data_IF_734178572159
#
_entry.id   IF_734178572159
#
_cell.length_a   1.000
_cell.length_b   1.000
_cell.length_c   1.000
_cell.angle_alpha   90.00
_cell.angle_beta   90.00
_cell.angle_gamma   90.00
#
_symmetry.space_group_name_H-M   'P 1'
#
loop_
_entity.id
_entity.type
_entity.pdbx_description
1 polymer ?
#
# COMPACT_ATOMS: atom_id res chain seq x y z
N UNK A 1 -6.01 -5.72 16.19
CA UNK A 1 -4.70 -5.74 15.43
C UNK A 1 -4.62 -7.57 14.86
N UNK A 2 -4.16 -7.43 13.63
CA UNK A 2 -4.05 -8.29 12.46
C UNK A 2 -3.91 -9.84 13.70
N UNK A 3 -4.60 -10.84 13.49
CA UNK A 3 -4.98 -12.27 14.66
C UNK A 3 -4.54 -12.82 13.24
N UNK A 4 -4.20 -12.66 11.76
CA UNK A 4 -4.35 -13.79 10.72
C UNK A 4 -3.00 -14.53 10.69
N UNK A 5 -2.89 -15.85 10.93
CA UNK A 5 -1.77 -16.28 11.14
C UNK A 5 -0.96 -16.66 9.38
N UNK A 6 0.14 -16.27 9.22
CA UNK A 6 0.98 -15.97 8.13
C UNK A 6 0.44 -17.36 7.35
N UNK A 7 1.49 -18.27 8.06
CA UNK A 7 1.23 -19.43 7.08
C UNK A 7 -0.62 -19.65 6.61
N UNK A 8 -1.91 -18.98 7.02
CA UNK A 8 -2.80 -19.41 6.90
C UNK A 8 -2.91 -18.13 5.45
N UNK A 9 -2.25 -16.78 5.63
CA UNK A 9 -2.78 -15.98 4.48
C UNK A 9 -1.57 -16.09 3.31
N UNK A 10 -0.11 -17.00 3.68
CA UNK A 10 0.29 -17.69 2.36
C UNK A 10 -0.18 -18.75 1.90
N UNK A 11 -1.07 -19.73 2.35
CA UNK A 11 -1.92 -20.92 2.02
C UNK A 11 -3.24 -20.31 1.24
N UNK A 12 -3.89 -19.21 1.63
CA UNK A 12 -4.78 -18.96 1.15
C UNK A 12 -4.71 -17.68 -0.31
N UNK A 13 -3.60 -17.56 -0.77
CA UNK A 13 -2.95 -17.08 -1.87
C UNK A 13 -2.83 -17.62 -2.46
N UNK A 14 -2.67 -16.90 -3.81
CA UNK A 14 -1.57 -17.56 -5.26
C UNK A 14 -1.05 -17.03 -5.95
N UNK A 15 -0.13 -17.51 -7.31
CA UNK A 15 0.81 -16.69 -7.89
C UNK A 15 -0.25 -16.34 -9.20
N UNK A 16 0.07 -15.05 -9.52
CA UNK A 16 0.27 -14.98 -11.50
C UNK A 16 1.28 -14.39 -11.82
N UNK A 17 1.68 -14.70 -13.25
CA UNK A 17 2.71 -14.82 -13.91
C UNK A 17 2.85 -13.27 -14.42
N UNK A 18 3.67 -12.07 -14.08
CA UNK A 18 3.81 -10.91 -14.78
C UNK A 18 5.23 -10.62 -15.08
N UNK A 19 5.49 -10.25 -16.15
CA UNK A 19 6.89 -9.91 -17.01
C UNK A 19 8.03 -11.44 -16.54
N UNK A 20 7.85 -12.48 -16.40
CA UNK A 20 8.44 -13.69 -15.98
C UNK A 20 8.18 -13.69 -14.71
N UNK A 21 8.36 -13.02 -14.15
CA UNK A 21 7.96 -13.30 -12.56
C UNK A 21 6.44 -13.49 -11.77
N UNK A 22 6.94 -14.27 -10.86
CA UNK A 22 5.65 -14.95 -10.08
C UNK A 22 5.27 -13.78 -8.51
N UNK A 23 4.28 -13.51 -8.79
CA UNK A 23 3.35 -12.30 -8.51
C UNK A 23 2.57 -13.00 -7.07
N UNK A 24 2.75 -12.73 -6.08
CA UNK A 24 1.80 -13.32 -4.90
C UNK A 24 0.59 -11.91 -4.63
N UNK A 25 -0.48 -12.55 -5.03
CA UNK A 25 -2.17 -12.17 -4.85
C UNK A 25 -2.71 -12.58 -3.65
N UNK A 26 -3.41 -12.12 -2.90
CA UNK A 26 -4.22 -13.12 -2.27
C UNK A 26 -5.71 -11.87 -2.34
N UNK A 27 -6.52 -12.97 -2.95
CA UNK A 27 -8.30 -12.31 -3.35
C UNK A 27 -8.94 -13.35 -2.66
N UNK A 28 -9.75 -12.07 -1.30
CA UNK A 28 -11.14 -12.81 -0.90
C UNK A 28 -12.40 -12.10 -1.43
N UNK A 29 -13.86 -12.81 -0.40
CA UNK A 29 -14.92 -12.07 -1.03
C UNK A 29 -15.20 -12.50 -2.46
N UNK A 30 -16.63 -12.43 -2.65
CA UNK A 30 -17.38 -11.86 -4.29
C UNK A 30 -17.34 -11.11 -4.44
N UNK A 31 -17.36 -10.73 -5.75
CA UNK A 31 -17.95 -9.31 -6.54
C UNK A 31 -19.78 -9.92 -6.13
N UNK A 32 -20.59 -9.05 -5.28
CA UNK A 32 -21.98 -9.39 -4.82
C UNK A 32 -22.83 -9.15 -6.43
N UNK A 33 -23.78 -9.89 -6.10
CA UNK A 33 -24.40 -10.03 -7.22
C UNK A 33 -25.56 -9.14 -6.91
N UNK A 34 -26.02 -8.35 -7.85
CA UNK A 34 -27.43 -7.14 -8.15
C UNK A 34 -28.59 -7.36 -6.88
N UNK A 35 -28.18 -8.21 -6.68
CA UNK A 35 -29.41 -8.96 -5.63
C UNK A 35 -29.12 -9.03 -4.58
N UNK A 36 -28.05 -9.47 -4.35
CA UNK A 36 -27.86 -9.61 -2.56
C UNK A 36 -26.42 -8.12 -1.77
N UNK A 37 -26.92 -7.45 -3.16
CA UNK A 37 -26.22 -6.21 -2.45
C UNK A 37 -26.71 -5.48 -1.24
N UNK A 38 -26.18 -4.67 -0.46
CA UNK A 38 -26.84 -4.43 0.47
C UNK A 38 -27.57 -2.51 0.20
N UNK A 39 -29.11 -2.23 0.25
CA UNK A 39 -29.39 -0.91 0.15
C UNK A 39 -28.52 -0.08 0.09
N UNK A 40 -28.55 0.71 -1.10
CA UNK A 40 -27.28 2.26 -1.54
C UNK A 40 -26.33 1.56 -2.06
N UNK A 41 -25.62 0.13 -1.82
CA UNK A 41 -24.12 0.02 -2.38
C UNK A 41 -24.36 0.21 -3.64
N UNK A 42 -23.37 0.67 -4.45
CA UNK A 42 -23.06 0.83 -5.82
C UNK A 42 -22.94 -0.57 -6.65
N UNK A 43 -23.27 -1.05 -7.86
CA UNK A 43 -23.87 -2.23 -8.70
C UNK A 43 -22.84 -2.43 -9.37
N UNK A 44 -21.88 -1.20 -9.56
CA UNK A 44 -20.86 -1.22 -10.84
C UNK A 44 -19.31 -1.24 -10.25
N UNK A 45 -19.36 -1.04 -8.64
CA UNK A 45 -18.45 -1.53 -8.09
C UNK A 45 -18.15 -3.08 -8.01
N UNK A 46 -16.69 -3.65 -8.26
CA UNK A 46 -16.57 -4.94 -8.47
C UNK A 46 -15.55 -5.51 -7.96
N UNK A 47 -14.66 -4.43 -6.74
CA UNK A 47 -13.74 -4.85 -6.07
C UNK A 47 -13.10 -3.88 -5.08
N UNK A 48 -12.36 -4.13 -4.40
CA UNK A 48 -11.51 -3.82 -4.05
C UNK A 48 -10.08 -4.11 -4.29
N UNK A 49 -8.94 -2.56 -4.28
CA UNK A 49 -7.54 -3.08 -4.86
C UNK A 49 -6.77 -2.45 -3.73
N UNK A 50 -5.84 -3.27 -2.85
CA UNK A 50 -5.08 -2.64 -2.08
C UNK A 50 -3.85 -2.47 -2.33
N UNK A 51 -2.86 -1.90 -2.36
CA UNK A 51 -1.83 -1.31 -2.55
C UNK A 51 -0.79 -1.12 -1.38
N UNK A 52 -0.18 -1.96 -0.86
CA UNK A 52 0.72 -2.09 0.93
C UNK A 52 2.09 -0.88 0.34
N UNK A 53 2.80 -0.67 1.46
CA UNK A 53 3.70 -0.21 1.80
C UNK A 53 5.10 -0.62 1.76
N UNK A 54 6.31 0.52 1.86
CA UNK A 54 7.30 -0.17 2.29
C UNK A 54 7.89 -0.01 3.55
N UNK A 55 8.25 -1.09 4.47
CA UNK A 55 8.79 -2.29 3.96
C UNK A 55 8.16 -3.17 4.13
N UNK A 56 6.57 -3.20 4.28
CA UNK A 56 5.39 -4.01 4.65
C UNK A 56 4.97 -5.29 3.14
N UNK A 57 4.08 -5.67 3.32
CA UNK A 57 3.45 -7.06 2.12
C UNK A 57 1.95 -6.76 2.39
N UNK A 58 1.55 -7.38 1.33
CA UNK A 58 -0.18 -7.29 1.62
C UNK A 58 -0.67 -8.52 2.84
N UNK A 59 0.23 -9.02 3.82
CA UNK A 59 -0.11 -9.55 5.02
C UNK A 59 -0.25 -8.38 5.69
N UNK A 60 -0.22 -6.67 6.05
CA UNK A 60 -0.23 -5.74 6.57
C UNK A 60 -1.82 -5.73 6.30
N UNK A 61 -2.72 -6.11 5.43
CA UNK A 61 -3.66 -6.15 5.23
C UNK A 61 -5.15 -6.91 5.69
N UNK A 62 -4.59 -8.38 6.05
CA UNK A 62 -5.13 -9.18 6.70
C UNK A 62 -6.49 -9.09 6.90
N UNK A 63 -6.47 -8.42 8.11
CA UNK A 63 -7.68 -8.37 9.16
C UNK A 63 -8.34 -7.41 8.35
N UNK A 64 -7.93 -6.46 7.52
CA UNK A 64 -9.20 -5.73 6.99
C UNK A 64 -9.63 -6.25 5.72
N UNK A 65 -9.05 -7.40 4.74
CA UNK A 65 -9.08 -8.15 3.98
C UNK A 65 -10.42 -9.08 4.41
N UNK A 66 -10.08 -9.72 6.10
CA UNK A 66 -10.92 -10.53 6.34
C UNK A 66 -12.03 -9.89 7.17
N UNK A 67 -12.36 -8.71 6.97
CA UNK A 67 -13.30 -8.01 7.40
C UNK A 67 -14.20 -7.34 6.07
N UNK A 68 -13.66 -6.73 4.99
CA UNK A 68 -14.23 -5.99 3.57
C UNK A 68 -14.73 -7.03 2.90
N UNK A 69 -13.95 -8.79 3.10
CA UNK A 69 -14.34 -9.18 2.18
C UNK A 69 -15.95 -10.08 2.16
N UNK A 70 -16.41 -9.81 3.33
CA UNK A 70 -17.97 -10.23 3.70
C UNK A 70 -18.70 -9.21 2.70
N UNK A 71 -18.57 -8.09 2.66
CA UNK A 71 -19.00 -7.48 1.48
C UNK A 71 -18.78 -7.44 0.43
N UNK A 72 -17.55 -7.46 -0.24
CA UNK A 72 -17.67 -7.18 -1.83
C UNK A 72 -15.97 -8.60 -2.20
N UNK A 73 -15.33 -8.75 -3.45
CA UNK A 73 -14.14 -9.16 -3.44
C UNK A 73 -12.96 -8.29 -3.39
N UNK A 74 -11.99 -8.48 -2.82
CA UNK A 74 -10.69 -7.57 -1.88
C UNK A 74 -9.81 -8.24 -2.48
N UNK A 75 -8.94 -7.80 -3.40
CA UNK A 75 -7.54 -7.91 -3.78
C UNK A 75 -6.60 -7.40 -3.32
N UNK A 76 -5.52 -7.86 -2.71
CA UNK A 76 -3.75 -7.47 -2.35
C UNK A 76 -2.88 -8.44 -2.81
N UNK A 77 -2.02 -7.24 -3.22
CA UNK A 77 -0.78 -8.35 -3.90
C UNK A 77 0.80 -7.81 -2.90
N UNK A 78 1.55 -8.71 -3.33
CA UNK A 78 2.73 -8.47 -3.04
C UNK A 78 3.46 -7.40 -4.11
N UNK A 79 4.20 -6.23 -3.76
CA UNK A 79 4.91 -5.46 -4.93
C UNK A 79 5.95 -6.16 -5.22
N UNK A 80 6.90 -5.77 -6.17
CA UNK A 80 8.08 -6.49 -6.19
C UNK A 80 9.00 -6.26 -5.13
N UNK A 81 9.75 -6.95 -5.00
CA UNK A 81 10.83 -7.17 -3.71
C UNK A 81 10.12 -7.17 -2.55
N UNK A 82 8.85 -7.33 -2.69
CA UNK A 82 8.33 -7.76 -0.82
C UNK A 82 7.77 -9.05 -1.04
N UNK A 83 7.34 -9.38 0.70
CA UNK A 83 6.34 -10.67 0.70
C UNK A 83 6.71 -11.51 0.01
N UNK A 84 5.80 -12.40 -0.44
CA UNK A 84 6.14 -13.83 -1.23
C UNK A 84 6.28 -13.40 -2.52
N UNK A 85 6.45 -12.27 -3.54
CA UNK A 85 6.43 -11.90 -4.88
C UNK A 85 7.81 -12.25 -4.90
N UNK A 86 8.22 -12.52 -6.38
CA UNK A 86 9.58 -12.23 -7.04
C UNK A 86 10.26 -11.90 -6.70
N UNK A 87 12.06 -11.64 -6.52
CA UNK A 87 12.79 -10.65 -5.89
C UNK A 87 14.36 -10.82 -7.47
N UNK A 88 13.99 -10.41 -8.27
CA UNK A 88 15.15 -10.17 -9.12
C UNK A 88 16.47 -9.25 -8.49
N UNK A 89 17.47 -9.76 -8.40
CA UNK A 89 18.59 -9.32 -7.77
C UNK A 89 19.51 -8.96 -8.42
N UNK A 90 18.99 -8.66 -10.25
CA UNK A 90 19.77 -7.81 -11.45
C UNK A 90 19.13 -7.21 -11.76
N UNK A 91 19.27 -6.07 -12.15
CA UNK A 91 18.41 -4.84 -13.30
C UNK A 91 18.27 -3.53 -12.53
N UNK A 92 18.76 -3.76 -11.13
CA UNK A 92 18.66 -2.33 -10.14
C UNK A 92 17.09 -2.33 -10.11
N UNK A 93 17.22 -0.67 -9.67
CA UNK A 93 15.66 -0.09 -9.12
C UNK A 93 15.12 0.39 -10.26
N UNK A 94 15.30 0.72 -11.63
CA UNK A 94 14.58 1.67 -11.85
C UNK A 94 13.82 0.35 -13.27
N UNK A 95 14.59 -0.81 -13.32
CA UNK A 95 13.81 -1.66 -14.28
C UNK A 95 13.09 -2.86 -13.75
N UNK A 96 13.33 -2.72 -12.18
CA UNK A 96 12.63 -3.96 -11.41
C UNK A 96 11.52 -3.17 -10.57
N UNK A 97 12.34 -2.07 -9.69
CA UNK A 97 11.24 -1.17 -8.41
C UNK A 97 11.21 -0.13 -9.02
N UNK A 98 11.05 0.62 -9.77
CA UNK A 98 10.57 1.70 -10.45
C UNK A 98 9.10 1.84 -9.23
N UNK A 99 8.55 3.20 -9.21
CA UNK A 99 7.11 3.18 -8.93
C UNK A 99 6.24 3.26 -10.26
N UNK A 100 6.72 3.80 -11.06
CA UNK A 100 6.24 3.04 -12.52
C UNK A 100 5.69 1.50 -12.81
N UNK A 101 6.64 1.14 -12.43
CA UNK A 101 7.16 -0.66 -12.79
C UNK A 101 6.01 -1.18 -12.08
N UNK A 102 6.01 -0.52 -10.74
CA UNK A 102 4.97 -1.12 -9.35
C UNK A 102 3.30 -0.81 -9.95
N UNK A 103 3.33 0.47 -10.42
CA UNK A 103 2.17 0.93 -10.97
C UNK A 103 1.44 0.16 -11.92
N UNK A 104 2.35 -0.71 -13.21
CA UNK A 104 2.24 -1.26 -13.96
C UNK A 104 1.78 -3.31 -14.00
N UNK A 105 2.61 -3.17 -12.15
CA UNK A 105 2.01 -4.09 -11.84
C UNK A 105 0.82 -4.24 -11.16
N UNK A 106 0.70 -3.46 -10.54
CA UNK A 106 -0.60 -3.26 -9.89
C UNK A 106 -1.71 -3.29 -11.51
N UNK A 107 -1.69 -2.51 -11.97
CA UNK A 107 -2.93 -2.82 -13.41
C UNK A 107 -3.25 -4.19 -13.83
N UNK A 108 -1.83 -4.64 -13.96
CA UNK A 108 -1.40 -6.05 -14.41
C UNK A 108 -2.36 -7.35 -13.49
N UNK A 109 -2.28 -6.75 -12.21
CA UNK A 109 -2.90 -7.75 -11.03
C UNK A 109 -4.38 -7.52 -11.19
N UNK A 110 -5.12 -6.22 -11.28
CA UNK A 110 -6.35 -5.92 -11.12
C UNK A 110 -6.77 -6.53 -12.44
N UNK A 111 -5.93 -6.50 -14.06
CA UNK A 111 -6.63 -7.35 -15.42
C UNK A 111 -6.65 -8.92 -14.93
N UNK A 112 -5.47 -9.42 -14.35
CA UNK A 112 -5.50 -10.83 -14.17
C UNK A 112 -6.70 -11.27 -13.39
N UNK A 113 -6.94 -10.44 -12.32
CA UNK A 113 -7.80 -10.42 -11.55
C UNK A 113 -9.35 -10.01 -11.88
N UNK A 114 -9.53 -9.71 -12.44
CA UNK A 114 -11.07 -9.27 -13.79
C UNK A 114 -11.66 -8.12 -13.10
N UNK A 115 -10.55 -6.98 -12.29
CA UNK A 115 -11.27 -5.97 -11.77
C UNK A 115 -11.47 -4.93 -12.78
N UNK A 116 -12.45 -4.03 -12.76
CA UNK A 116 -12.99 -3.21 -13.99
C UNK A 116 -13.27 -2.20 -12.90
N UNK A 117 -13.74 -1.84 -11.75
CA UNK A 117 -14.46 -0.71 -11.25
C UNK A 117 -14.09 -0.89 -9.99
N UNK A 118 -12.81 -0.48 -9.59
CA UNK A 118 -12.52 -0.57 -8.01
C UNK A 118 -12.52 0.64 -7.25
N UNK A 119 -12.65 0.32 -5.69
CA UNK A 119 -12.45 1.20 -4.72
C UNK A 119 -10.45 0.79 -4.44
N UNK A 120 -9.86 1.98 -5.11
CA UNK A 120 -8.26 2.25 -4.90
C UNK A 120 -7.75 2.32 -3.23
N UNK A 121 -7.22 1.33 -2.63
CA UNK A 121 -6.56 1.87 -1.44
C UNK A 121 -5.02 1.51 -1.67
N UNK A 122 -4.63 2.49 -1.12
CA UNK A 122 -3.14 2.78 -1.10
C UNK A 122 -2.78 3.36 0.31
N UNK A 123 -1.59 2.92 0.52
CA UNK A 123 -0.58 2.99 1.87
C UNK A 123 0.79 2.90 1.96
N UNK A 124 1.27 4.52 2.18
CA UNK A 124 2.70 4.69 2.14
C UNK A 124 3.44 5.03 0.91
N UNK A 125 4.38 3.85 0.54
CA UNK A 125 4.88 3.78 -0.73
C UNK A 125 3.64 3.81 -1.94
N UNK A 126 2.65 3.09 -1.62
CA UNK A 126 1.57 2.63 -2.58
C UNK A 126 1.12 4.15 -2.57
N UNK A 127 0.49 4.88 -1.55
CA UNK A 127 0.24 6.19 -2.13
C UNK A 127 0.89 6.76 -3.42
N UNK A 128 2.42 6.68 -3.84
CA UNK A 128 2.74 6.80 -4.56
C UNK A 128 2.38 6.07 -6.12
N UNK A 129 2.43 5.01 -6.17
CA UNK A 129 1.75 3.99 -6.94
C UNK A 129 0.40 4.24 -7.32
N UNK A 130 -0.41 4.50 -5.95
CA UNK A 130 -1.98 4.98 -6.43
C UNK A 130 -2.02 6.33 -6.99
N UNK A 131 -1.03 7.16 -6.88
CA UNK A 131 -1.36 8.39 -7.16
C UNK A 131 -0.58 8.60 -9.08
N UNK A 132 0.08 7.31 -9.41
CA UNK A 132 0.42 7.14 -11.02
C UNK A 132 -0.97 6.78 -11.44
N UNK A 133 -1.50 5.33 -10.74
CA UNK A 133 -2.86 4.80 -11.33
C UNK A 133 -4.13 5.97 -11.19
N UNK A 134 -3.90 7.15 -10.47
CA UNK A 134 -5.30 8.24 -10.57
C UNK A 134 -4.69 8.80 -11.80
N UNK A 135 -3.71 9.13 -12.02
CA UNK A 135 -3.19 10.32 -13.43
C UNK A 135 -3.39 9.14 -14.33
N UNK A 136 -2.87 7.68 -14.56
CA UNK A 136 -3.30 7.30 -15.97
C UNK A 136 -4.66 6.78 -15.82
N UNK A 137 -5.67 7.37 -14.63
CA UNK A 137 -7.10 7.06 -14.74
C UNK A 137 -7.86 8.32 -15.35
N UNK A 138 -6.91 9.82 -15.23
CA UNK A 138 -7.56 11.42 -15.20
C UNK A 138 -7.28 11.47 -16.54
N UNK A 139 -5.97 10.83 -17.28
CA UNK A 139 -6.14 10.78 -18.43
C UNK A 139 -6.41 9.64 -19.78
N UNK A 140 -7.13 8.81 -18.85
CA UNK A 140 -8.08 7.75 -20.26
C UNK A 140 -6.73 6.41 -20.95
N UNK A 141 -5.64 6.26 -19.49
CA UNK A 141 -4.50 5.18 -19.63
C UNK A 141 -4.62 3.83 -18.92
N UNK A 142 -5.34 4.09 -17.89
CA UNK A 142 -5.74 2.66 -17.08
C UNK A 142 -6.73 2.17 -17.68
N UNK A 143 -6.07 0.63 -17.46
CA UNK A 143 -7.55 -0.64 -18.16
C UNK A 143 -8.83 -0.50 -17.22
N UNK A 144 -8.83 0.06 -16.22
CA UNK A 144 -9.50 -0.22 -15.32
C UNK A 144 -10.20 1.22 -14.61
N UNK A 145 -11.29 1.50 -14.25
CA UNK A 145 -11.55 2.47 -13.46
C UNK A 145 -11.47 2.74 -12.24
N UNK A 146 -11.43 4.26 -11.53
CA UNK A 146 -11.26 4.16 -9.82
C UNK A 146 -12.71 4.96 -9.74
N UNK A 147 -13.70 4.08 -8.60
CA UNK A 147 -14.63 4.51 -8.11
C UNK A 147 -14.30 5.26 -6.87
N UNK A 148 -13.60 5.35 -6.05
CA UNK A 148 -13.01 5.88 -4.84
C UNK A 148 -11.55 5.37 -4.72
N UNK A 149 -10.44 7.19 -4.16
CA UNK A 149 -9.50 6.40 -3.73
C UNK A 149 -9.41 6.84 -2.31
N UNK A 150 -9.06 5.88 -1.74
CA UNK A 150 -8.86 6.19 -0.22
C UNK A 150 -7.21 5.76 0.10
N UNK A 151 -7.08 6.81 0.37
CA UNK A 151 -5.15 7.35 0.33
C UNK A 151 -4.96 6.89 2.65
N UNK A 152 -4.15 6.39 3.16
CA UNK A 152 -3.60 5.94 4.01
C UNK A 152 -1.85 6.17 4.67
N UNK A 153 -2.05 7.27 5.35
CA UNK A 153 -0.37 7.65 5.79
C UNK A 153 0.48 7.71 4.80
N UNK A 154 0.62 8.32 3.51
CA UNK A 154 1.51 8.18 2.17
C UNK A 154 2.72 9.18 2.33
N UNK A 155 3.49 9.31 2.18
CA UNK A 155 4.98 9.98 1.75
C UNK A 155 5.30 10.43 0.62
N UNK A 156 4.23 10.86 -0.69
CA UNK A 156 4.14 11.42 -1.81
C UNK A 156 4.80 12.66 -1.79
N UNK A 157 4.87 13.55 -0.24
CA UNK A 157 5.47 14.91 -0.37
C UNK A 157 6.74 14.71 0.15
N UNK A 158 7.35 14.30 -0.73
CA UNK A 158 9.06 13.50 -0.10
C UNK A 158 9.67 14.72 0.32
N UNK A 159 9.56 16.12 0.16
CA UNK A 159 9.61 17.46 1.18
C UNK A 159 9.42 17.40 2.43
N UNK A 160 8.37 16.71 2.81
CA UNK A 160 7.92 16.76 4.20
C UNK A 160 8.25 15.14 5.05
N UNK A 161 8.72 14.30 4.51
CA UNK A 161 8.93 13.20 5.00
C UNK A 161 9.71 13.47 5.80
N UNK A 162 9.46 12.30 7.02
CA UNK A 162 11.13 12.32 8.42
C UNK A 162 11.62 11.04 8.17
N UNK A 163 12.58 10.85 7.46
CA UNK A 163 12.87 9.52 7.50
C UNK A 163 13.58 9.19 8.74
N UNK A 164 13.07 7.38 9.31
CA UNK A 164 14.01 7.11 10.32
C UNK A 164 15.36 6.77 9.64
N UNK A 165 16.02 5.98 11.09
CA UNK A 165 17.24 5.65 10.92
C UNK A 165 17.22 4.76 9.80
N UNK A 166 16.86 3.99 9.93
CA UNK A 166 16.96 2.58 9.05
C UNK A 166 16.22 2.69 7.69
N UNK A 167 15.28 3.63 7.66
CA UNK A 167 15.43 4.54 5.82
C UNK A 167 16.63 4.87 5.84
N UNK A 168 17.12 5.84 6.54
CA UNK A 168 18.66 6.81 6.41
C UNK A 168 19.63 5.72 6.26
N UNK A 169 20.22 4.75 6.96
CA UNK A 169 20.87 4.23 7.01
C UNK A 169 20.80 2.94 5.28
N UNK A 170 19.74 2.55 5.05
CA UNK A 170 19.64 1.56 3.91
C UNK A 170 19.67 2.83 2.72
N UNK A 171 19.32 3.72 2.44
CA UNK A 171 19.83 5.25 1.45
C UNK A 171 21.38 5.25 2.00
N UNK A 172 21.64 4.89 2.33
CA UNK A 172 23.43 5.48 2.51
C UNK A 172 24.28 4.40 2.01
N UNK A 173 23.48 3.26 1.55
CA UNK A 173 24.42 1.95 1.19
C UNK A 173 23.88 1.70 -0.39
N UNK A 174 25.23 1.17 -0.72
CA UNK A 174 25.49 1.34 -2.56
C UNK A 174 23.71 0.61 -2.94
N UNK A 175 23.73 1.69 -3.92
CA UNK A 175 22.28 1.27 -4.79
C UNK A 175 22.33 -0.17 -5.65
N UNK A 176 22.77 -1.60 -4.75
CA UNK A 176 22.27 -2.99 -5.78
C UNK A 176 22.33 -3.60 -4.29
N UNK A 177 21.53 -4.75 -4.67
CA UNK A 177 21.37 -6.28 -3.52
C UNK A 177 22.57 -6.15 -2.85
N UNK A 178 22.84 -6.40 -1.64
CA UNK A 178 23.19 -6.96 -0.75
C UNK A 178 23.65 -8.09 -0.76
N UNK A 179 25.31 -8.75 -0.45
CA UNK A 179 25.45 -10.16 -0.48
C UNK A 179 24.90 -11.32 0.70
N UNK A 180 24.57 -10.81 1.81
CA UNK A 180 24.32 -10.75 3.03
C UNK A 180 23.03 -10.23 3.14
N UNK A 181 22.19 -11.32 4.13
CA UNK A 181 21.34 -10.73 4.90
C UNK A 181 21.06 -9.48 5.53
N UNK A 182 20.55 -8.31 6.27
CA UNK A 182 20.72 -7.54 7.41
C UNK A 182 19.93 -8.48 8.63
N UNK A 183 20.91 -7.70 9.41
CA UNK A 183 20.40 -8.21 10.89
C UNK A 183 19.02 -7.85 10.84
N UNK A 184 18.32 -9.45 11.28
CA UNK A 184 16.82 -9.21 11.70
C UNK A 184 15.73 -7.53 12.49
N UNK A 185 16.77 -7.69 13.95
CA UNK A 185 16.72 -6.46 14.81
C UNK A 185 16.64 -5.14 14.06
N UNK A 186 17.04 -4.64 13.30
CA UNK A 186 17.27 -3.90 12.03
C UNK A 186 16.38 -3.17 12.01
N UNK A 187 15.25 -4.17 11.46
CA UNK A 187 14.03 -4.03 10.91
C UNK A 187 12.75 -4.00 12.01
N UNK A 188 12.95 -5.17 13.34
CA UNK A 188 11.92 -5.25 14.30
C UNK A 188 12.18 -3.61 15.05
N UNK A 189 13.55 -2.95 15.32
CA UNK A 189 13.27 -2.01 15.73
C UNK A 189 13.11 -0.42 14.68
N UNK A 190 12.77 -0.59 13.83
CA UNK A 190 12.48 0.19 12.64
C UNK A 190 10.97 0.10 12.43
N UNK A 191 10.46 -1.07 12.68
CA UNK A 191 8.81 -0.89 12.36
C UNK A 191 8.57 -0.65 13.80
N UNK A 192 8.96 -0.78 14.85
CA UNK A 192 8.56 -0.71 16.61
C UNK A 192 8.18 0.98 16.43
N UNK A 193 9.08 1.58 15.82
CA UNK A 193 9.58 2.99 16.02
C UNK A 193 8.15 3.91 15.79
N UNK A 194 7.50 3.00 14.37
CA UNK A 194 6.57 3.81 13.72
C UNK A 194 5.28 3.14 14.31
N UNK A 195 5.07 2.39 14.71
CA UNK A 195 3.40 2.03 15.55
C UNK A 195 3.12 3.29 16.39
N UNK A 196 1.78 3.64 16.99
CA UNK A 196 1.48 4.38 17.82
C UNK A 196 1.52 3.84 19.19
N UNK A 197 1.28 4.99 20.38
CA UNK A 197 1.69 4.52 21.52
C UNK A 197 0.97 3.52 22.13
N UNK A 198 -0.63 4.13 21.78
CA UNK A 198 -1.98 3.12 21.81
C UNK A 198 -2.07 2.09 20.99
N UNK A 199 -1.76 1.98 20.13
CA UNK A 199 -2.20 0.98 19.10
C UNK A 199 -0.37 0.15 19.06
N UNK A 200 0.65 0.10 20.24
CA UNK A 200 2.12 -0.80 19.71
C UNK A 200 1.53 -2.14 19.30
N UNK A 201 2.69 -2.48 18.41
CA UNK A 201 3.37 -3.76 17.61
C UNK A 201 3.15 -4.45 18.54
N UNK A 202 2.60 -6.33 19.20
CA UNK A 202 3.40 -7.47 19.50
C UNK A 202 4.45 -7.67 19.28
N UNK A 203 5.27 -8.24 19.61
CA UNK A 203 6.79 -8.50 18.89
C UNK A 203 6.25 -9.66 18.35
N UNK A 204 5.21 -10.47 18.25
CA UNK A 204 4.45 -11.25 17.05
C UNK A 204 4.13 -10.83 16.06
N UNK A 205 3.36 -9.44 15.76
CA UNK A 205 3.18 -8.20 14.90
C UNK A 205 4.62 -8.20 14.23
N UNK A 206 5.79 -7.56 14.87
CA UNK A 206 6.91 -7.45 14.50
C UNK A 206 7.68 -8.43 14.01
N UNK A 207 7.41 -9.50 14.01
CA UNK A 207 8.13 -10.85 13.65
C UNK A 207 7.60 -11.50 12.19
N UNK A 208 6.43 -11.52 12.67
CA UNK A 208 5.52 -11.87 10.88
C UNK A 208 6.24 -10.63 10.43
N UNK A 209 5.95 -9.57 10.43
CA UNK A 209 6.59 -8.33 9.47
C UNK A 209 7.68 -8.22 8.85
N UNK A 210 8.58 -8.74 9.92
CA UNK A 210 10.13 -8.93 9.58
C UNK A 210 10.36 -10.23 8.78
N UNK A 211 9.64 -11.17 9.19
CA UNK A 211 9.92 -12.49 8.09
C UNK A 211 9.15 -12.22 6.55
N UNK A 212 8.48 -11.38 6.47
CA UNK A 212 7.50 -11.14 5.08
C UNK A 212 9.17 -10.07 4.60
N UNK A 213 9.55 -8.99 5.26
CA UNK A 213 10.64 -8.54 4.67
C UNK A 213 12.02 -9.49 4.58
N UNK A 214 12.24 -10.33 4.85
CA UNK A 214 13.34 -11.32 4.99
C UNK A 214 13.15 -12.33 3.67
N UNK A 215 11.74 -12.47 3.30
CA UNK A 215 11.45 -13.66 2.68
C UNK A 215 11.80 -13.58 0.71
N UNK A 216 12.12 -14.83 1.01
CA UNK A 216 13.05 -14.64 -0.62
C UNK A 216 14.25 -14.14 -0.66
N UNK A 217 14.74 -13.73 0.28
CA UNK A 217 16.64 -12.60 0.76
C UNK A 217 16.00 -11.03 0.08
N UNK A 218 14.33 -10.79 0.40
CA UNK A 218 14.32 -9.69 0.14
C UNK A 218 14.82 -8.19 1.26
N UNK A 219 15.59 -8.70 2.63
CA UNK A 219 16.38 -7.80 3.53
C UNK A 219 17.57 -7.27 2.56
N UNK A 220 18.24 -8.16 1.68
CA UNK A 220 19.38 -7.62 0.14
C UNK A 220 18.76 -6.63 -0.52
N UNK A 221 17.20 -6.47 -0.95
CA UNK A 221 17.00 -5.51 -1.87
C UNK A 221 16.65 -4.19 -1.23
N UNK A 222 16.61 -4.04 0.19
CA UNK A 222 16.10 -3.36 0.78
C UNK A 222 16.88 -1.55 0.63
N UNK A 223 18.33 -1.74 -0.02
CA UNK A 223 19.24 -0.71 -0.42
C UNK A 223 18.57 0.02 -1.69
N UNK A 224 18.19 -1.33 -2.75
CA UNK A 224 17.83 -0.55 -3.62
C UNK A 224 16.38 -0.33 -3.93
N UNK A 225 15.38 -1.01 -3.62
CA UNK A 225 14.34 -0.72 -3.09
C UNK A 225 13.71 0.77 -2.73
N UNK A 226 14.59 0.72 -1.32
CA UNK A 226 14.64 2.40 -0.70
C UNK A 226 15.19 3.57 -1.96
N UNK A 227 15.33 3.63 -2.90
CA UNK A 227 15.59 4.36 -4.04
C UNK A 227 13.89 5.17 -4.42
N UNK A 228 13.25 4.61 -4.20
CA UNK A 228 11.79 5.07 -4.61
C UNK A 228 12.02 6.53 -4.09
N UNK A 229 12.46 6.78 -2.82
CA UNK A 229 12.17 7.99 -1.98
C UNK A 229 13.09 9.09 -3.14
N UNK A 230 14.19 8.72 -3.96
CA UNK A 230 14.86 9.32 -5.18
C UNK A 230 14.57 9.74 -6.21
N UNK A 231 13.23 8.61 -6.72
CA UNK A 231 12.74 8.40 -7.81
C UNK A 231 11.30 9.38 -7.39
N UNK A 232 10.96 9.74 -6.37
CA UNK A 232 10.32 11.00 -5.61
C UNK A 232 10.36 12.22 -5.84
N UNK A 233 11.59 12.65 -5.60
CA UNK A 233 12.31 13.64 -5.67
C UNK A 233 12.79 13.79 -7.07
N UNK A 234 12.93 13.37 -7.67
CA UNK A 234 12.91 13.64 -9.72
C UNK A 234 11.83 13.63 -10.37
N UNK A 235 10.15 13.33 -9.60
CA UNK A 235 8.74 13.57 -10.16
C UNK A 235 8.40 14.37 -9.07
N UNK A 236 8.43 15.27 -8.59
CA UNK A 236 7.99 16.61 -7.76
C UNK A 236 7.01 16.95 -8.16
N UNK A 237 6.70 17.31 -9.31
CA UNK A 237 5.32 18.28 -9.97
C UNK A 237 4.57 16.83 -10.37
N UNK A 238 5.31 15.61 -10.50
CA UNK A 238 3.57 14.71 -11.15
C UNK A 238 3.28 14.19 -9.96
N UNK A 239 3.39 13.46 -9.13
CA UNK A 239 2.74 12.33 -7.95
C UNK A 239 2.09 13.26 -7.04
N UNK A 240 2.59 14.51 -6.42
CA UNK A 240 2.25 15.63 -5.31
C UNK A 240 1.03 16.24 -6.35
N UNK A 241 0.96 17.16 -7.43
CA UNK A 241 0.12 17.73 -8.19
C UNK A 241 -1.02 16.04 -9.02
N UNK A 242 -0.84 15.18 -8.93
CA UNK A 242 -2.21 14.45 -9.13
C UNK A 242 -2.91 14.24 -7.54
N UNK A 243 -2.15 14.52 -6.92
CA UNK A 243 -2.97 14.23 -5.72
C UNK A 243 -4.01 15.43 -5.44
N UNK A 244 -3.51 17.20 -5.54
CA UNK A 244 -3.53 18.07 -5.79
C UNK A 244 -5.21 17.87 -6.72
N UNK A 245 -4.91 16.99 -7.79
CA UNK A 245 -5.66 17.90 -9.23
C UNK A 245 -6.53 16.59 -9.44
N UNK A 246 -6.60 15.45 -8.97
CA UNK A 246 -7.18 14.05 -9.58
C UNK A 246 -8.72 14.80 -9.15
N UNK A 247 -9.63 14.05 -10.32
CA UNK A 247 -11.03 14.57 -10.91
C UNK A 247 -11.80 13.59 -10.97
N UNK A 248 -11.10 12.42 -11.47
CA UNK A 248 -12.27 11.74 -12.00
C UNK A 248 -12.90 10.68 -10.94
N UNK A 249 -13.02 10.67 -9.59
CA UNK A 249 -13.47 10.10 -8.76
C UNK A 249 -13.27 11.03 -7.45
N UNK A 250 -14.06 10.17 -6.47
CA UNK A 250 -13.84 10.83 -4.90
C UNK A 250 -12.84 10.25 -4.21
N UNK A 251 -12.15 11.22 -3.59
CA UNK A 251 -10.76 10.99 -3.00
C UNK A 251 -10.76 11.02 -1.22
N UNK A 252 -10.58 10.19 -0.50
CA UNK A 252 -10.80 10.48 0.73
C UNK A 252 -9.05 9.85 1.18
N UNK A 253 -8.70 11.62 2.21
CA UNK A 253 -7.34 11.20 3.33
C UNK A 253 -7.50 10.22 4.88
N UNK A 254 -7.19 9.45 5.36
CA UNK A 254 -7.20 9.18 6.19
C UNK A 254 -5.48 8.77 7.06
N UNK A 255 -5.24 9.68 8.64
CA UNK A 255 -4.30 10.05 8.80
C UNK A 255 -3.96 9.51 10.19
N UNK A 256 -3.21 8.88 10.18
CA UNK A 256 -2.30 8.52 11.69
C UNK A 256 -1.92 9.37 11.87
N UNK A 257 -2.05 10.53 13.69
CA UNK A 257 -1.17 11.69 13.52
C UNK A 257 0.09 11.32 14.35
N UNK A 258 0.16 10.25 15.16
CA UNK A 258 1.52 9.42 15.44
C UNK A 258 2.53 9.26 14.57
N UNK A 259 2.10 8.87 13.44
CA UNK A 259 3.07 8.31 12.37
C UNK A 259 4.48 9.44 12.31
N UNK A 260 5.65 9.01 12.88
CA UNK A 260 6.89 10.01 12.83
C UNK A 260 7.26 10.52 11.77
N UNK A 261 6.98 9.34 10.39
CA UNK A 261 7.38 9.39 8.55
C UNK A 261 6.55 9.97 8.17
N UNK A 262 5.17 10.12 8.06
CA UNK A 262 4.23 10.23 6.92
C UNK A 262 3.43 11.31 8.20
N UNK A 263 4.11 12.64 8.36
CA UNK A 263 3.45 13.17 9.45
C UNK A 263 2.26 14.31 8.84
N UNK A 264 2.04 14.98 9.92
CA UNK A 264 0.23 15.71 9.80
C UNK A 264 0.63 16.15 8.65
N UNK A 265 1.65 17.30 8.72
CA UNK A 265 1.78 18.39 7.55
C UNK A 265 1.32 17.77 5.85
N UNK A 266 1.93 16.35 5.82
CA UNK A 266 1.45 16.13 4.46
C UNK A 266 -0.06 15.54 4.11
N UNK A 267 -1.09 15.61 5.21
CA UNK A 267 -1.90 15.39 5.13
C UNK A 267 -2.79 16.48 4.94
N UNK A 268 -2.35 17.66 5.54
CA UNK A 268 -3.11 19.59 5.69
C UNK A 268 -2.70 20.08 4.54
N UNK A 269 -1.12 19.58 3.72
CA UNK A 269 -0.72 20.29 2.55
C UNK A 269 -1.88 19.98 1.23
N UNK A 270 -1.97 18.33 1.54
CA UNK A 270 -3.38 17.76 0.23
C UNK A 270 -4.32 18.28 0.36
N UNK A 271 -5.09 18.73 2.04
CA UNK A 271 -5.98 19.51 2.15
C UNK A 271 -6.10 20.87 2.06
N UNK A 272 -4.90 21.68 1.46
CA UNK A 272 -5.03 22.88 1.37
C UNK A 272 -5.02 22.83 0.14
N UNK A 273 -4.02 22.88 -0.81
CA UNK A 273 -4.28 22.14 -2.07
C UNK A 273 -5.73 21.70 -3.20
N UNK A 274 -6.43 20.87 -2.10
CA UNK A 274 -7.37 20.24 -3.11
C UNK A 274 -8.22 20.71 -1.61
N UNK A 275 -9.09 21.63 -1.40
CA UNK A 275 -9.96 21.55 -0.42
C UNK A 275 -11.55 20.61 -0.86
N UNK A 276 -11.63 20.00 -1.65
CA UNK A 276 -12.71 19.27 -1.79
C UNK A 276 -12.54 17.34 -1.07
N UNK A 277 -10.94 17.37 -0.57
CA UNK A 277 -10.48 16.44 -0.18
C UNK A 277 -11.27 15.86 1.26
N UNK A 278 -11.85 14.69 1.02
CA UNK A 278 -12.38 14.36 2.70
C UNK A 278 -11.50 13.84 3.47
N UNK A 279 -10.83 14.71 4.31
CA UNK A 279 -10.04 14.56 4.90
C UNK A 279 -10.32 13.96 6.74
N UNK A 280 -9.99 12.83 7.08
CA UNK A 280 -10.15 12.07 8.18
C UNK A 280 -8.77 11.78 8.99
N UNK A 281 -8.43 12.37 10.45
CA UNK A 281 -7.79 12.35 11.16
C UNK A 281 -7.64 11.73 12.35
N UNK A 282 -6.44 10.63 12.81
CA UNK A 282 -6.61 9.75 14.10
C UNK A 282 -5.13 10.12 14.91
N UNK A 283 -5.97 10.76 16.04
CA UNK A 283 -5.02 11.31 16.86
C UNK A 283 -4.07 10.17 17.39
N UNK A 284 -4.27 8.92 17.68
CA UNK A 284 -4.47 7.73 18.42
C UNK A 284 -3.61 6.43 17.53
N UNK A 285 -3.10 6.95 15.94
CA UNK A 285 -2.44 5.99 15.21
C UNK A 285 -1.50 6.21 14.57
N UNK A 286 -0.67 5.45 14.21
CA UNK A 286 0.66 5.71 13.89
C UNK A 286 0.31 5.30 12.27
N UNK A 287 1.69 4.98 12.04
CA UNK A 287 2.13 4.79 10.60
C UNK A 287 1.28 3.36 9.93
N UNK A 288 0.69 2.54 10.45
CA UNK A 288 0.61 1.16 10.26
C UNK A 288 -1.27 1.12 10.25
N UNK A 289 -1.88 1.79 9.99
CA UNK A 289 -3.30 1.95 10.34
C UNK A 289 -3.98 0.54 9.98
N UNK A 290 -3.89 0.07 8.78
CA UNK A 290 -4.24 -1.20 8.74
C UNK A 290 -4.23 -2.55 9.66
N UNK A 291 -2.95 -2.73 10.32
CA UNK A 291 -2.72 -3.24 11.54
C UNK A 291 -3.70 -2.50 12.91
N UNK A 292 -2.69 -1.20 12.96
CA UNK A 292 -3.49 -0.38 14.46
C UNK A 292 -4.63 -0.76 14.52
N UNK A 293 -5.83 -0.14 13.98
CA UNK A 293 -6.94 0.07 13.84
C UNK A 293 -7.94 -0.68 12.07
N UNK A 294 -7.43 -1.65 12.36
CA UNK A 294 -8.24 -2.67 10.83
C UNK A 294 -9.50 -2.03 10.81
N UNK A 295 -10.66 -1.97 11.97
CA UNK A 295 -11.98 -1.97 11.91
C UNK A 295 -12.42 -0.79 11.45
N UNK A 296 -11.40 0.46 12.10
CA UNK A 296 -11.75 2.20 10.87
C UNK A 296 -11.44 2.15 9.78
N UNK A 297 -10.43 0.79 9.34
CA UNK A 297 -10.13 1.08 8.03
C UNK A 297 -11.34 0.29 7.22
N UNK A 298 -11.92 -0.92 7.77
CA UNK A 298 -12.64 -1.82 7.34
C UNK A 298 -13.64 -0.80 7.19
N UNK A 299 -14.66 -0.56 8.23
CA UNK A 299 -15.46 0.71 8.11
C UNK A 299 -15.25 1.94 7.02
N UNK A 300 -14.11 2.03 6.83
CA UNK A 300 -14.07 3.55 5.94
C UNK A 300 -14.75 2.72 4.50
N UNK A 301 -13.69 1.91 3.95
CA UNK A 301 -13.88 0.89 2.40
C UNK A 301 -15.48 0.93 2.84
N UNK A 302 -15.98 -0.05 3.68
CA UNK A 302 -17.41 -0.33 3.73
C UNK A 302 -18.51 0.57 3.09
N UNK A 303 -17.97 1.79 4.04
CA UNK A 303 -19.23 3.00 3.86
C UNK A 303 -18.93 3.68 2.01
N UNK A 304 -17.82 3.43 1.54
CA UNK A 304 -17.57 3.64 0.04
C UNK A 304 -18.12 2.74 -0.65
N UNK A 305 -18.41 1.50 -0.50
CA UNK A 305 -18.97 0.73 -1.37
C UNK A 305 -20.67 0.97 -1.47
N UNK A 306 -20.89 1.78 -0.17
CA UNK A 306 -22.74 1.55 0.12
C UNK A 306 -23.23 3.16 -0.39
N UNK A 307 -22.39 4.01 -0.99
CA UNK A 307 -22.11 5.14 -1.96
C UNK A 307 -21.97 6.71 -1.56
#
# INVERSE_FOLDING_TARGET
MNEVPLKDWIDGGHYIEYDSQQIFVHTSGKVPNSQDLPPGANPDVDGVLIIHGFPGSSWDWAAVVAEVSKHTRVVVFDLFGHGQTSKPMEGGFEENYSLFKQADLAEAVAKAEGLHNVILVSHDMGQTIGAELMYRHDHGKLSFKIHHALVHNGSTLVNLVHLNDLQKNLLAMPDKPLDADLPRENFIEGLRGTFSKEHAATDEILNIMTDQIMAKNGSRLMPVIIRYMLQRKRNLEHWPTTLFEFKSAPFSLYWGLQDPVSVEDMCNKIKEERPSTDLHKWPDVGHWPSIEVPERISKAIIDRLNG
#
